data_IF_257290986917
#
_entry.id   IF_257290986917
#
_cell.length_a   1.000
_cell.length_b   1.000
_cell.length_c   1.000
_cell.angle_alpha   90.00
_cell.angle_beta   90.00
_cell.angle_gamma   90.00
#
_symmetry.space_group_name_H-M   'P 1'
#
loop_
_entity.id
_entity.type
_entity.pdbx_description
1 polymer ?
#
# COMPACT_ATOMS: atom_id res chain seq x y z
N UNK A 1 -14.74 -38.76 3.03
CA UNK A 1 -14.36 -39.47 4.04
C UNK A 1 -12.53 -39.16 3.67
N UNK A 2 -12.33 -38.50 4.26
CA UNK A 2 -10.47 -37.87 3.91
C UNK A 2 -9.96 -38.87 4.87
N UNK A 3 -9.31 -40.06 4.38
CA UNK A 3 -8.35 -40.96 4.94
C UNK A 3 -6.85 -40.12 5.76
N UNK A 4 -6.36 -40.49 6.85
CA UNK A 4 -5.30 -39.60 6.55
C UNK A 4 -3.74 -40.26 5.97
N UNK A 5 -3.28 -39.10 4.78
CA UNK A 5 -1.97 -39.56 4.17
C UNK A 5 -2.41 -39.79 2.70
N UNK A 6 -3.94 -39.35 2.46
CA UNK A 6 -4.64 -39.72 1.16
C UNK A 6 -4.64 -38.69 0.14
N UNK A 7 -4.13 -38.89 -1.05
CA UNK A 7 -4.27 -37.96 -2.13
C UNK A 7 -6.28 -37.54 -2.13
N UNK A 8 -7.12 -36.54 -2.32
CA UNK A 8 -8.29 -36.09 -2.50
C UNK A 8 -8.19 -36.27 -3.83
N UNK A 9 -8.70 -36.97 -4.63
CA UNK A 9 -9.64 -37.08 -5.96
C UNK A 9 -10.11 -36.09 -6.51
N UNK A 10 -10.99 -35.39 -7.01
CA UNK A 10 -12.07 -34.40 -7.18
C UNK A 10 -12.34 -35.12 -8.77
N UNK A 11 -13.32 -35.72 -8.77
CA UNK A 11 -13.85 -36.41 -9.92
C UNK A 11 -15.35 -35.22 -10.18
N UNK A 12 -15.15 -35.04 -11.12
CA UNK A 12 -15.97 -33.69 -11.23
C UNK A 12 -16.70 -34.31 -13.25
N UNK A 13 -18.01 -34.29 -12.90
CA UNK A 13 -18.89 -34.86 -14.33
C UNK A 13 -19.36 -33.43 -14.48
N UNK A 14 -18.52 -32.40 -15.70
CA UNK A 14 -18.96 -31.64 -16.02
C UNK A 14 -18.04 -30.55 -16.10
N UNK A 15 -18.51 -29.37 -17.27
CA UNK A 15 -17.69 -27.91 -16.99
C UNK A 15 -17.35 -27.51 -15.70
N UNK A 16 -16.80 -26.91 -15.07
CA UNK A 16 -16.15 -26.32 -13.55
C UNK A 16 -15.83 -25.27 -14.00
N UNK A 17 -16.45 -24.28 -14.30
CA UNK A 17 -16.78 -22.71 -13.86
C UNK A 17 -16.89 -22.53 -12.24
N UNK A 18 -16.05 -22.65 -11.74
CA UNK A 18 -15.76 -22.30 -10.51
C UNK A 18 -14.82 -21.20 -10.24
N UNK A 19 -14.57 -19.95 -9.91
CA UNK A 19 -13.93 -19.10 -9.83
C UNK A 19 -13.28 -19.58 -8.54
N UNK A 20 -12.47 -18.75 -7.69
CA UNK A 20 -11.67 -18.69 -6.59
C UNK A 20 -12.08 -17.92 -5.72
N UNK A 21 -13.39 -17.08 -5.93
CA UNK A 21 -14.31 -16.59 -5.10
C UNK A 21 -15.52 -17.77 -4.48
N UNK A 22 -15.85 -18.45 -5.33
CA UNK A 22 -17.26 -19.44 -4.87
C UNK A 22 -16.69 -20.46 -4.06
N UNK A 23 -15.46 -20.85 -3.75
CA UNK A 23 -14.91 -21.59 -2.48
C UNK A 23 -15.38 -21.13 -1.39
N UNK A 24 -15.90 -22.41 -0.30
CA UNK A 24 -16.17 -21.51 0.84
C UNK A 24 -15.85 -21.26 1.37
N UNK A 25 -13.93 -21.20 1.46
CA UNK A 25 -13.10 -20.61 2.59
C UNK A 25 -12.44 -19.80 2.09
N UNK A 26 -12.85 -18.83 0.98
CA UNK A 26 -12.59 -17.65 0.70
C UNK A 26 -13.68 -16.21 0.70
N UNK A 27 -12.85 -15.33 1.22
CA UNK A 27 -13.63 -14.27 1.36
C UNK A 27 -13.29 -13.09 0.47
N UNK A 28 -13.25 -13.12 -0.62
CA UNK A 28 -12.22 -12.03 -1.44
C UNK A 28 -13.35 -10.72 -1.86
N UNK A 29 -14.15 -10.26 -0.87
CA UNK A 29 -14.74 -8.96 -1.07
C UNK A 29 -14.20 -7.69 -1.02
N UNK A 30 -14.31 -7.21 -1.97
CA UNK A 30 -13.57 -6.23 -2.42
C UNK A 30 -12.13 -5.80 -3.40
N UNK A 31 -11.40 -7.52 -3.72
CA UNK A 31 -10.19 -7.49 -4.13
C UNK A 31 -10.34 -6.84 -5.42
N UNK A 32 -9.32 -6.25 -5.49
CA UNK A 32 -8.43 -5.46 -6.21
C UNK A 32 -7.09 -5.74 -7.21
N UNK A 33 -6.80 -5.17 -8.15
CA UNK A 33 -5.55 -5.80 -8.65
C UNK A 33 -4.40 -5.09 -7.79
N UNK A 34 -3.63 -5.63 -7.46
CA UNK A 34 -2.13 -5.53 -6.54
C UNK A 34 -2.93 -6.21 -5.04
N UNK A 35 -4.12 -6.75 -4.61
CA UNK A 35 -4.03 -7.40 -3.36
C UNK A 35 -3.59 -8.78 -3.28
N UNK A 36 -3.68 -9.09 -2.06
CA UNK A 36 -2.37 -10.64 -1.99
C UNK A 36 -3.93 -11.41 -0.90
N UNK A 37 -3.88 -12.40 -1.06
CA UNK A 37 -4.76 -13.05 -0.53
C UNK A 37 -3.57 -13.85 1.32
N UNK A 38 -3.73 -13.89 2.37
CA UNK A 38 -3.40 -14.67 2.78
C UNK A 38 -4.45 -15.39 3.86
N UNK A 39 -3.90 -16.98 4.48
CA UNK A 39 -4.61 -17.84 5.67
C UNK A 39 -4.96 -17.18 6.95
N UNK A 40 -6.02 -16.87 7.60
CA UNK A 40 -6.18 -16.32 8.66
C UNK A 40 -6.43 -17.20 9.18
N UNK A 41 -6.43 -18.94 9.19
CA UNK A 41 -6.91 -19.91 10.15
C UNK A 41 -7.79 -20.59 10.53
N UNK A 42 -8.97 -19.63 9.47
CA UNK A 42 -10.60 -20.21 9.04
C UNK A 42 -10.56 -20.49 7.19
N UNK A 43 -9.67 -19.28 7.03
CA UNK A 43 -10.62 -18.61 6.02
C UNK A 43 -9.26 -17.88 4.98
N UNK A 44 -9.37 -17.94 3.54
CA UNK A 44 -8.03 -17.06 2.35
C UNK A 44 -9.16 -15.80 2.32
N UNK A 45 -8.61 -14.71 2.85
CA UNK A 45 -8.92 -13.47 3.03
C UNK A 45 -8.01 -12.30 2.38
N UNK A 46 -8.78 -11.32 1.53
CA UNK A 46 -7.98 -9.71 1.04
C UNK A 46 -7.31 -9.40 1.97
N UNK A 47 -5.99 -9.19 1.65
CA UNK A 47 -4.96 -7.74 2.47
C UNK A 47 -4.55 -7.38 1.35
N UNK A 48 -5.31 -6.41 1.99
CA UNK A 48 -4.83 -4.53 1.30
C UNK A 48 -3.53 -4.89 0.54
N UNK A 49 -2.41 -5.38 0.15
CA UNK A 49 -1.23 -5.44 0.15
C UNK A 49 -0.43 -5.25 -0.24
N UNK A 50 0.27 -4.97 -0.27
CA UNK A 50 1.60 -6.27 -0.48
C UNK A 50 2.79 -5.99 1.02
N UNK A 51 3.60 -4.52 1.05
CA UNK A 51 4.23 -5.29 1.75
C UNK A 51 4.25 -4.12 2.95
N UNK A 52 4.43 -2.77 2.77
CA UNK A 52 4.21 -1.94 3.74
C UNK A 52 3.18 -0.91 3.29
N UNK A 53 2.44 -0.49 4.57
CA UNK A 53 1.27 0.34 4.54
C UNK A 53 1.35 1.38 5.98
N UNK A 54 1.39 2.31 5.26
CA UNK A 54 1.66 3.45 6.23
C UNK A 54 0.55 4.54 5.94
N UNK A 55 0.26 5.16 7.20
CA UNK A 55 -1.21 5.48 7.72
C UNK A 55 -0.96 6.75 7.51
N UNK A 56 -1.17 7.40 7.43
CA UNK A 56 -0.63 9.27 7.13
C UNK A 56 -1.75 10.21 7.98
N UNK A 57 -1.21 10.55 8.89
CA UNK A 57 -2.02 11.94 9.43
C UNK A 57 -1.34 13.02 10.05
N UNK A 58 -1.92 13.63 10.63
CA UNK A 58 -1.39 14.71 10.58
C UNK A 58 -0.83 15.73 12.03
N UNK A 59 0.14 16.79 12.35
CA UNK A 59 -0.36 17.41 13.35
C UNK A 59 -0.08 18.87 12.90
N UNK A 60 -1.44 19.18 12.99
CA UNK A 60 -2.18 20.45 12.25
C UNK A 60 -1.61 20.41 10.69
N UNK A 61 -0.94 21.68 10.55
CA UNK A 61 -0.38 21.78 9.02
C UNK A 61 1.10 22.10 9.08
N UNK A 62 1.65 21.56 10.49
CA UNK A 62 2.98 21.54 10.38
C UNK A 62 3.79 20.55 10.06
N UNK A 63 2.99 19.48 10.18
CA UNK A 63 4.22 18.50 9.89
C UNK A 63 3.05 16.93 9.09
N UNK A 64 3.46 16.00 8.61
CA UNK A 64 2.53 14.93 8.88
C UNK A 64 3.19 13.71 9.82
N UNK A 65 2.53 12.88 10.67
CA UNK A 65 2.62 12.00 11.34
C UNK A 65 2.57 10.59 10.55
N UNK A 66 3.45 9.99 10.64
CA UNK A 66 3.77 8.79 9.83
C UNK A 66 3.68 7.70 10.75
N UNK A 67 2.87 6.84 10.55
CA UNK A 67 2.67 5.61 11.55
C UNK A 67 2.70 4.05 10.82
N UNK A 68 3.38 2.61 11.18
CA UNK A 68 3.10 1.11 10.62
C UNK A 68 4.81 1.20 10.56
N UNK A 69 4.84 0.27 9.75
CA UNK A 69 6.28 -0.84 10.29
C UNK A 69 7.49 0.04 9.79
N UNK A 70 8.36 0.03 10.60
CA UNK A 70 9.75 1.38 10.88
C UNK A 70 9.56 1.65 11.98
N UNK A 71 8.39 2.06 12.29
CA UNK A 71 8.07 3.58 13.39
C UNK A 71 7.06 2.56 14.61
N UNK A 72 7.95 3.03 15.50
CA UNK A 72 7.28 2.61 17.01
C UNK A 72 5.88 3.20 17.48
N UNK A 73 5.51 4.65 17.33
CA UNK A 73 5.24 5.42 17.04
C UNK A 73 4.80 6.01 16.09
N UNK A 74 3.73 6.91 16.12
CA UNK A 74 3.62 7.94 14.87
C UNK A 74 4.73 9.15 14.57
N UNK A 75 5.33 9.22 13.62
CA UNK A 75 6.31 10.45 13.61
C UNK A 75 6.59 11.21 12.57
N UNK A 76 6.57 12.23 13.06
CA UNK A 76 6.22 13.24 12.38
C UNK A 76 7.85 13.20 11.49
N UNK A 77 7.04 14.11 9.98
CA UNK A 77 7.83 14.33 8.35
C UNK A 77 9.43 13.27 8.21
N UNK A 78 8.77 11.55 8.90
CA UNK A 78 10.27 10.93 8.97
C UNK A 78 10.73 10.54 7.44
N UNK A 79 12.13 10.28 7.52
CA UNK A 79 12.72 9.93 6.27
C UNK A 79 12.06 8.39 6.20
N UNK A 80 11.79 8.21 4.44
CA UNK A 80 10.77 6.85 4.41
C UNK A 80 12.20 6.25 3.66
N UNK A 81 12.18 4.83 4.24
CA UNK A 81 13.52 4.15 2.91
C UNK A 81 12.07 2.92 1.92
N UNK A 82 12.28 3.00 0.89
CA UNK A 82 11.59 1.82 0.21
C UNK A 82 12.87 1.09 -1.07
N UNK A 83 12.11 0.18 -0.99
CA UNK A 83 13.03 -1.36 -2.29
C UNK A 83 12.29 -0.75 -3.31
N UNK A 84 12.96 -0.95 -4.86
CA UNK A 84 12.73 -0.88 -5.99
C UNK A 84 11.82 -1.64 -6.10
N UNK A 85 10.89 -2.34 -7.03
CA UNK A 85 9.99 -3.44 -7.54
C UNK A 85 9.04 -3.36 -6.27
N UNK A 86 9.08 -3.04 -5.36
CA UNK A 86 8.52 -2.98 -3.96
C UNK A 86 7.17 -2.55 -3.77
N UNK A 87 6.13 -2.69 -3.63
CA UNK A 87 4.83 -1.91 -3.60
C UNK A 87 4.40 -1.13 -2.13
N UNK A 88 4.43 -0.16 -1.74
CA UNK A 88 3.86 0.87 -0.90
C UNK A 88 2.63 1.45 -0.62
N UNK A 89 1.68 1.39 0.32
CA UNK A 89 0.27 2.31 0.38
C UNK A 89 0.72 3.28 1.36
N UNK A 90 0.41 4.27 0.89
CA UNK A 90 0.42 5.67 1.98
C UNK A 90 -1.04 6.01 2.26
N UNK A 91 -1.67 5.58 3.53
CA UNK A 91 -2.97 5.90 3.85
C UNK A 91 -3.11 6.88 4.19
N UNK A 92 -3.41 8.22 3.30
CA UNK A 92 -3.78 9.54 4.02
C UNK A 92 -5.51 9.54 4.16
N UNK A 93 -6.25 8.64 4.19
CA UNK A 93 -7.51 8.90 4.08
C UNK A 93 -8.02 9.31 5.88
N UNK A 94 -7.64 9.53 6.69
CA UNK A 94 -7.60 10.05 7.75
C UNK A 94 -7.72 11.55 7.59
N UNK A 95 -6.82 12.18 7.38
CA UNK A 95 -6.84 13.60 6.30
C UNK A 95 -8.04 14.14 5.75
N UNK A 96 -8.72 13.37 5.21
CA UNK A 96 -10.13 14.11 4.48
C UNK A 96 -10.23 14.74 3.45
N UNK A 97 -8.74 14.81 2.70
CA UNK A 97 -8.40 15.74 1.96
C UNK A 97 -7.84 16.85 2.25
N UNK A 98 -7.58 17.66 2.97
CA UNK A 98 -7.11 18.54 3.93
C UNK A 98 -5.46 18.83 3.86
N UNK A 99 -4.91 17.43 3.68
CA UNK A 99 -3.68 17.47 3.16
C UNK A 99 -3.20 16.56 2.18
N UNK A 100 -3.16 16.61 0.70
CA UNK A 100 -3.48 16.28 -0.16
C UNK A 100 -1.58 15.98 0.11
N UNK A 101 -1.21 14.00 0.39
CA UNK A 101 -0.14 13.31 0.21
C UNK A 101 0.30 13.65 -1.60
N UNK A 102 2.01 13.97 -1.81
CA UNK A 102 2.44 14.07 -3.00
C UNK A 102 3.81 13.50 -3.02
N UNK A 103 4.31 12.46 -3.91
CA UNK A 103 5.92 12.24 -4.05
C UNK A 103 6.31 12.90 -5.03
N UNK A 104 7.42 13.50 -4.77
CA UNK A 104 7.62 14.47 -5.70
C UNK A 104 9.43 14.28 -6.29
N UNK A 105 9.69 14.89 -7.37
CA UNK A 105 11.59 14.51 -7.28
C UNK A 105 12.42 15.92 -7.31
N UNK A 106 11.56 16.81 -6.88
CA UNK A 106 12.33 18.63 -6.08
C UNK A 106 11.35 18.46 -5.10
N UNK A 107 12.18 19.23 -3.96
CA UNK A 107 11.62 19.44 -2.34
C UNK A 107 10.45 20.88 -2.92
N UNK A 108 9.71 20.99 -2.10
CA UNK A 108 8.98 22.39 -1.61
C UNK A 108 7.29 22.33 -2.44
N UNK A 109 6.90 23.60 -2.39
CA UNK A 109 5.13 23.31 -2.69
C UNK A 109 5.11 23.25 -4.14
N UNK A 110 6.15 24.03 -4.68
CA UNK A 110 6.58 24.10 -6.28
C UNK A 110 7.29 23.00 -6.99
N UNK A 111 7.37 21.52 -5.72
CA UNK A 111 8.09 20.77 -6.14
C UNK A 111 7.10 19.97 -7.69
N UNK A 112 8.53 19.24 -8.50
CA UNK A 112 7.85 18.35 -9.82
C UNK A 112 7.58 17.36 -9.00
N UNK A 113 6.37 16.72 -9.14
CA UNK A 113 5.17 15.38 -9.07
C UNK A 113 6.18 14.15 -9.85
N UNK A 114 5.99 13.41 -9.34
CA UNK A 114 6.82 11.94 -9.38
C UNK A 114 5.62 11.19 -9.31
N UNK A 115 5.34 10.68 -10.62
CA UNK A 115 3.63 9.46 -10.96
C UNK A 115 4.19 8.41 -11.65
N UNK A 116 5.48 7.70 -11.69
CA UNK A 116 5.33 6.60 -12.05
C UNK A 116 5.64 5.30 -11.07
N UNK A 117 4.72 4.31 -11.28
CA UNK A 117 4.29 3.60 -10.50
C UNK A 117 3.20 3.67 -9.62
N UNK A 118 2.45 4.96 -9.55
CA UNK A 118 1.27 5.30 -8.71
C UNK A 118 0.33 4.80 -8.95
N UNK A 119 -0.75 4.61 -8.81
CA UNK A 119 -2.10 4.13 -8.56
C UNK A 119 -3.19 4.73 -7.27
N UNK A 120 -4.50 5.29 -7.20
CA UNK A 120 -5.08 5.99 -6.25
C UNK A 120 -4.96 7.24 -6.01
N UNK A 121 -4.86 7.51 -5.30
CA UNK A 121 -4.79 9.17 -4.58
C UNK A 121 -4.55 9.55 -3.58
N UNK A 122 -3.86 10.68 -3.35
CA UNK A 122 -2.86 11.12 -1.94
C UNK A 122 -3.90 11.51 -1.37
N UNK A 123 -5.12 12.12 -1.90
CA UNK A 123 -6.17 12.53 -0.22
C UNK A 123 -7.11 11.34 0.13
N UNK A 124 -6.50 10.02 -0.14
CA UNK A 124 -7.19 8.89 0.26
C UNK A 124 -6.27 7.81 0.59
N UNK A 125 -5.81 6.70 -0.58
CA UNK A 125 -4.78 5.24 -0.08
C UNK A 125 -4.50 5.72 -2.00
N UNK A 126 -2.85 6.66 -1.64
CA UNK A 126 -1.81 6.10 -2.40
C UNK A 126 -1.04 5.19 -2.56
N UNK A 127 -1.22 4.34 -3.95
CA UNK A 127 -0.35 2.66 -4.22
C UNK A 127 1.03 3.55 -4.62
N UNK A 128 2.06 2.92 -4.43
CA UNK A 128 3.34 2.90 -5.35
C UNK A 128 4.11 1.76 -5.35
N UNK A 129 4.42 1.19 -6.21
CA UNK A 129 5.04 0.34 -6.89
C UNK A 129 6.14 1.02 -7.25
N UNK A 130 7.24 0.79 -6.65
CA UNK A 130 8.79 2.09 -7.13
C UNK A 130 9.42 1.01 -8.09
N UNK A 131 9.46 1.93 -9.12
CA UNK A 131 9.85 1.94 -10.26
C UNK A 131 11.22 1.46 -10.19
N UNK A 132 12.01 0.37 -11.08
CA UNK A 132 13.45 -0.10 -11.04
C UNK A 132 14.45 1.25 -11.52
N UNK A 133 14.21 2.01 -12.28
CA UNK A 133 14.74 3.27 -12.74
C UNK A 133 14.40 4.34 -11.93
N UNK A 134 13.74 4.42 -10.51
CA UNK A 134 13.36 5.52 -9.92
C UNK A 134 14.58 6.26 -9.59
N UNK A 135 14.50 7.13 -9.18
CA UNK A 135 15.52 8.04 -8.47
C UNK A 135 15.63 7.52 -7.44
N UNK A 136 17.16 7.47 -7.06
CA UNK A 136 17.85 7.41 -5.58
C UNK A 136 17.23 8.02 -4.18
N UNK A 137 16.64 9.29 -4.64
CA UNK A 137 16.10 10.41 -3.48
C UNK A 137 15.00 10.94 -4.54
N UNK A 138 13.89 10.71 -3.47
CA UNK A 138 12.67 11.26 -3.61
C UNK A 138 11.91 12.18 -2.14
N UNK A 139 10.69 12.98 -2.50
CA UNK A 139 10.61 13.31 -1.08
C UNK A 139 8.65 13.48 -1.78
N UNK A 140 8.42 13.41 -0.19
CA UNK A 140 6.93 13.75 0.06
C UNK A 140 6.65 15.23 0.33
N UNK A 141 5.49 15.59 -0.36
CA UNK A 141 5.08 16.85 0.14
C UNK A 141 3.57 16.77 0.73
N UNK A 142 2.96 17.71 1.07
CA UNK A 142 1.66 17.97 1.49
C UNK A 142 1.54 19.46 -0.35
N UNK A 143 0.43 18.86 -0.80
CA UNK A 143 0.42 20.20 -1.54
C UNK A 143 -0.13 21.81 -1.09
N UNK A 144 -0.56 21.88 0.02
CA UNK A 144 -1.04 22.51 0.65
C UNK A 144 -0.18 23.44 1.25
N UNK A 145 0.21 22.77 2.44
CA UNK A 145 1.41 23.41 3.45
C UNK A 145 2.71 22.98 3.00
N UNK A 146 3.48 23.94 2.81
CA UNK A 146 5.02 23.68 2.78
C UNK A 146 5.76 23.41 3.90
N UNK A 147 5.32 23.19 5.11
CA UNK A 147 6.59 22.78 6.14
C UNK A 147 5.91 20.73 6.17
N UNK A 148 4.84 20.50 6.06
CA UNK A 148 4.75 18.85 5.82
C UNK A 148 5.15 18.11 4.81
N UNK A 149 6.80 17.52 4.78
CA UNK A 149 7.64 16.98 3.86
C UNK A 149 8.69 16.41 4.54
N UNK A 150 9.03 15.57 4.07
CA UNK A 150 10.12 14.45 4.34
C UNK A 150 10.56 13.96 2.68
N UNK A 151 11.93 13.14 3.23
CA UNK A 151 12.53 12.16 2.35
C UNK A 151 12.07 11.14 2.07
N UNK A 152 12.33 10.58 1.35
CA UNK A 152 12.09 9.08 0.59
C UNK A 152 13.44 8.80 -0.36
N UNK A 153 14.18 7.98 0.70
CA UNK A 153 15.79 7.12 0.12
C UNK A 153 15.11 5.65 -0.34
N UNK A 154 15.17 5.45 -1.72
CA UNK A 154 14.84 4.61 -2.59
C UNK A 154 16.35 3.51 -2.98
N UNK A 155 15.96 2.26 -2.07
CA UNK A 155 17.31 1.44 -1.60
C UNK A 155 17.05 0.33 -3.01
N UNK A 156 18.30 -0.10 -3.36
CA UNK A 156 18.75 -1.57 -4.39
C UNK A 156 17.76 -2.71 -3.88
#
# INVERSE_FOLDING_TARGET
TVVSGDTVTLNFSGSLTTTFAALTDTDVTGIVQGDSLYWNGTDWVVTKSPMTWWEIGSDGSSHYTINGPGFSTATNDPTLYVMRGMTYAFDNSANGGSHPFRIQSTQGLSGTAYTAGQSGSGTNVLYWTVPMDAPNTLYYQCTIHALMNGTINVLI
#
